data_IF_396564147181
#
_entry.id   IF_396564147181
#
_cell.length_a   1.000
_cell.length_b   1.000
_cell.length_c   1.000
_cell.angle_alpha   90.00
_cell.angle_beta   90.00
_cell.angle_gamma   90.00
#
_symmetry.space_group_name_H-M   'P 1'
#
loop_
_entity.id
_entity.type
_entity.pdbx_description
1 polymer ?
#
# COMPACT_ATOMS: atom_id res chain seq x y z
N UNK A 1 10.22 13.64 28.93
CA UNK A 1 8.92 12.41 29.09
C UNK A 1 10.02 11.26 29.56
N UNK A 2 9.84 10.06 29.68
CA UNK A 2 10.53 9.53 30.96
C UNK A 2 10.03 8.25 31.01
N UNK A 3 10.48 7.21 30.44
CA UNK A 3 10.31 6.15 30.48
C UNK A 3 10.56 5.25 31.72
N UNK A 4 9.60 4.56 32.25
CA UNK A 4 9.39 3.95 33.67
C UNK A 4 9.46 2.03 33.75
N UNK A 5 10.12 1.02 34.20
CA UNK A 5 10.14 -0.03 34.33
C UNK A 5 11.06 -0.31 34.58
N UNK A 6 11.39 -2.05 34.66
CA UNK A 6 12.97 -2.49 35.01
C UNK A 6 13.79 -2.37 33.96
N UNK A 7 15.15 -2.07 34.11
CA UNK A 7 16.13 -2.34 33.19
C UNK A 7 16.44 -3.80 32.30
N UNK A 8 15.84 -3.30 31.07
CA UNK A 8 15.60 -3.84 30.15
C UNK A 8 16.23 -3.56 28.82
N UNK A 9 16.56 -4.83 27.44
CA UNK A 9 16.81 -4.22 26.51
C UNK A 9 16.11 -3.25 25.64
N UNK A 10 14.45 -3.28 25.54
CA UNK A 10 13.30 -2.67 25.49
C UNK A 10 13.65 -1.31 26.11
N UNK A 11 13.56 -0.94 27.83
CA UNK A 11 13.78 0.65 28.15
C UNK A 11 15.09 0.94 27.26
N UNK A 12 16.11 0.05 27.54
CA UNK A 12 17.22 1.03 26.77
C UNK A 12 17.03 2.17 25.20
N UNK A 13 15.98 0.58 24.34
CA UNK A 13 16.12 1.26 23.26
C UNK A 13 15.25 2.08 23.13
N UNK A 14 14.07 2.12 24.06
CA UNK A 14 12.78 3.35 24.03
C UNK A 14 14.00 4.86 24.52
N UNK A 15 14.26 4.17 25.40
CA UNK A 15 15.19 6.04 25.74
C UNK A 15 16.45 6.58 24.59
N UNK A 16 17.05 5.29 24.14
CA UNK A 16 17.96 6.35 22.72
C UNK A 16 16.78 6.65 21.72
N UNK A 17 15.56 6.11 21.71
CA UNK A 17 14.62 6.95 20.81
C UNK A 17 14.37 8.56 20.58
N UNK A 18 14.35 8.63 22.87
CA UNK A 18 13.79 9.42 23.20
C UNK A 18 14.68 10.75 23.21
N UNK A 19 16.31 10.33 23.39
CA UNK A 19 17.15 11.18 23.30
C UNK A 19 17.85 11.49 22.00
N UNK A 20 17.26 10.37 20.94
CA UNK A 20 17.42 11.03 19.50
C UNK A 20 18.32 10.41 19.02
N UNK A 21 19.43 9.70 19.76
CA UNK A 21 20.58 8.74 19.54
C UNK A 21 20.11 7.29 19.07
N UNK A 22 18.30 7.16 19.36
CA UNK A 22 17.93 5.85 18.82
C UNK A 22 18.43 6.00 17.20
N UNK A 23 19.70 5.67 16.23
CA UNK A 23 20.08 5.55 15.43
C UNK A 23 18.64 4.88 14.39
N UNK A 24 18.56 5.49 13.17
CA UNK A 24 18.27 5.61 11.68
C UNK A 24 18.07 3.98 12.07
N UNK A 25 17.00 3.20 12.15
CA UNK A 25 16.35 2.35 11.44
C UNK A 25 17.14 2.81 10.15
N UNK A 26 17.96 2.52 9.65
CA UNK A 26 18.11 2.17 8.24
C UNK A 26 16.85 1.63 7.95
N UNK A 27 16.32 2.11 7.54
CA UNK A 27 14.41 1.72 6.71
C UNK A 27 15.33 1.07 5.70
N UNK A 28 15.05 -0.51 6.57
CA UNK A 28 15.70 -1.48 5.37
C UNK A 28 14.46 -0.91 3.74
N UNK A 29 14.92 -0.05 3.01
CA UNK A 29 13.97 -0.11 1.65
C UNK A 29 13.29 -0.99 1.59
N UNK A 30 12.17 -0.73 1.63
CA UNK A 30 11.03 -2.00 1.65
C UNK A 30 11.14 -2.99 0.33
N UNK A 31 11.56 -4.05 0.79
CA UNK A 31 11.99 -5.15 0.59
C UNK A 31 11.63 -5.26 -0.98
N UNK A 32 12.50 -4.46 -1.98
CA UNK A 32 11.95 -4.01 -3.23
C UNK A 32 11.12 -5.69 -3.93
N UNK A 33 10.20 -5.64 -3.78
CA UNK A 33 9.77 -7.06 -4.21
C UNK A 33 10.12 -7.22 -5.65
N UNK A 34 11.32 -8.01 -5.73
CA UNK A 34 11.80 -8.40 -6.86
C UNK A 34 10.96 -9.87 -7.95
N UNK A 35 10.24 -9.72 -9.17
CA UNK A 35 9.20 -10.46 -9.90
C UNK A 35 7.97 -10.28 -9.15
N UNK A 36 6.96 -10.69 -10.16
CA UNK A 36 5.91 -10.87 -9.93
C UNK A 36 4.81 -11.22 -9.22
N UNK A 37 4.08 -10.20 -8.25
CA UNK A 37 3.38 -10.58 -7.47
C UNK A 37 2.27 -9.52 -7.61
N UNK A 38 1.40 -10.09 -6.55
CA UNK A 38 0.11 -9.64 -5.87
C UNK A 38 0.20 -8.53 -5.77
N UNK A 39 -0.57 -7.11 -5.85
CA UNK A 39 -0.78 -6.27 -4.68
C UNK A 39 -2.31 -5.83 -4.44
N UNK A 40 -2.75 -5.63 -3.44
CA UNK A 40 -3.96 -5.82 -3.00
C UNK A 40 -4.57 -4.39 -1.76
N UNK A 41 -5.29 -4.10 -2.13
CA UNK A 41 -6.12 -2.58 -1.38
C UNK A 41 -7.63 -2.75 -1.19
N UNK A 42 -8.00 -2.34 -0.18
CA UNK A 42 -9.76 -1.58 -0.28
C UNK A 42 -9.94 -0.50 -0.13
N UNK A 43 -11.23 -0.19 -0.19
CA UNK A 43 -11.82 1.00 -0.47
C UNK A 43 -13.36 0.75 0.21
N UNK A 44 -13.82 1.91 0.96
CA UNK A 44 -15.18 1.58 1.67
C UNK A 44 -15.00 1.36 3.49
N UNK A 45 -14.03 1.26 3.53
CA UNK A 45 -13.04 1.03 5.02
C UNK A 45 -13.97 2.04 5.65
N UNK A 46 -14.95 2.26 6.62
CA UNK A 46 -15.48 3.21 7.51
C UNK A 46 -16.37 3.84 7.02
N UNK A 47 -16.67 3.67 5.56
CA UNK A 47 -18.27 4.47 5.16
C UNK A 47 -19.11 3.83 5.35
N UNK A 48 -20.22 4.66 5.67
CA UNK A 48 -21.27 4.02 6.60
C UNK A 48 -22.30 3.53 5.27
N UNK A 49 -22.35 4.11 4.17
CA UNK A 49 -23.16 3.31 3.01
C UNK A 49 -22.02 2.72 2.27
N UNK A 50 -22.77 1.67 1.18
CA UNK A 50 -21.94 0.78 0.39
C UNK A 50 -21.12 0.06 1.08
N UNK A 51 -20.37 -0.85 -0.25
CA UNK A 51 -19.99 -2.16 0.03
C UNK A 51 -18.48 -2.01 0.51
N UNK A 52 -17.59 -2.79 1.05
CA UNK A 52 -16.31 -2.72 1.36
C UNK A 52 -16.27 -3.55 0.05
N UNK A 53 -14.97 -2.67 -0.54
CA UNK A 53 -14.58 -3.40 -2.40
C UNK A 53 -13.14 -3.78 -1.85
N UNK A 54 -12.77 -4.77 -1.65
CA UNK A 54 -11.36 -5.45 -2.18
C UNK A 54 -11.10 -5.78 -3.64
N UNK A 55 -9.84 -5.25 -3.88
CA UNK A 55 -9.30 -5.58 -5.47
C UNK A 55 -7.75 -6.20 -5.39
N UNK A 56 -7.22 -7.38 -5.96
CA UNK A 56 -6.05 -7.97 -6.16
C UNK A 56 -5.62 -7.73 -7.47
N UNK A 57 -4.48 -7.12 -7.96
CA UNK A 57 -3.95 -7.74 -9.36
C UNK A 57 -2.80 -8.00 -8.84
N UNK A 58 -2.25 -9.00 -10.15
CA UNK A 58 -1.56 -9.20 -10.44
C UNK A 58 -0.50 -8.25 -11.23
N UNK A 59 1.07 -8.40 -10.91
CA UNK A 59 1.79 -7.38 -11.70
C UNK A 59 2.75 -8.20 -11.78
N UNK A 60 3.40 -8.30 -13.81
CA UNK A 60 5.12 -8.47 -13.59
C UNK A 60 5.84 -6.92 -13.92
N UNK A 61 6.98 -7.31 -14.43
CA UNK A 61 7.73 -6.10 -14.69
C UNK A 61 6.99 -5.16 -15.89
N UNK A 62 6.61 -5.96 -16.61
CA UNK A 62 5.69 -4.79 -17.70
C UNK A 62 4.52 -4.36 -17.29
N UNK A 63 3.86 -5.17 -17.09
CA UNK A 63 2.18 -4.77 -16.28
C UNK A 63 2.64 -3.23 -15.46
N UNK A 64 3.68 -3.58 -14.36
CA UNK A 64 3.71 -2.54 -13.55
C UNK A 64 4.08 -1.53 -14.31
N UNK A 65 5.25 -1.07 -14.97
CA UNK A 65 5.58 -0.16 -15.65
C UNK A 65 4.19 0.42 -16.82
N UNK A 66 3.36 -0.21 -17.70
CA UNK A 66 2.64 0.08 -17.72
C UNK A 66 1.18 0.72 -17.17
N UNK A 67 0.97 -0.02 -16.32
CA UNK A 67 0.23 0.75 -14.81
C UNK A 67 0.51 2.32 -14.34
N UNK A 68 2.23 2.20 -14.62
CA UNK A 68 2.71 3.60 -13.51
C UNK A 68 2.39 4.43 -15.04
N UNK A 69 2.77 3.80 -16.26
CA UNK A 69 2.36 5.25 -17.48
C UNK A 69 1.16 5.61 -17.80
N UNK A 70 0.16 5.09 -17.04
CA UNK A 70 -1.10 4.82 -16.99
C UNK A 70 -2.04 5.65 -15.63
N UNK A 71 -1.01 6.44 -15.37
CA UNK A 71 -1.45 7.22 -14.32
C UNK A 71 -1.80 6.59 -13.04
N UNK A 72 -1.02 5.42 -12.67
CA UNK A 72 -1.93 4.43 -11.39
C UNK A 72 -0.72 4.99 -10.07
N UNK A 73 -1.56 5.30 -9.03
CA UNK A 73 -1.03 5.96 -7.77
C UNK A 73 -1.87 5.89 -7.02
N UNK A 74 -1.85 6.31 -5.67
CA UNK A 74 -2.95 6.37 -4.76
C UNK A 74 -4.17 6.94 -4.95
N UNK A 75 -5.26 6.71 -5.14
CA UNK A 75 -6.62 6.82 -5.46
C UNK A 75 -6.98 8.26 -4.43
N UNK A 76 -6.87 8.69 -3.50
CA UNK A 76 -7.04 9.51 -2.46
C UNK A 76 -6.44 11.06 -3.14
N UNK A 77 -5.00 10.85 -3.67
CA UNK A 77 -4.72 12.05 -4.81
C UNK A 77 -5.39 12.13 -6.14
N UNK A 78 -5.98 11.57 -6.26
CA UNK A 78 -7.05 11.87 -8.05
C UNK A 78 -8.26 12.37 -8.01
N UNK A 79 -8.38 12.85 -9.02
CA UNK A 79 -9.93 13.57 -8.84
C UNK A 79 -10.54 12.66 -9.38
N UNK A 80 -12.03 12.32 -9.02
CA UNK A 80 -12.98 11.37 -9.92
C UNK A 80 -12.95 10.89 -11.06
N UNK A 81 -12.89 12.22 -11.90
CA UNK A 81 -13.12 11.61 -13.44
C UNK A 81 -12.00 10.83 -14.09
N UNK A 82 -10.79 11.10 -12.89
CA UNK A 82 -9.28 10.64 -13.08
C UNK A 82 -9.59 8.88 -12.85
N UNK A 83 -10.25 8.59 -11.64
CA UNK A 83 -10.59 7.52 -11.36
C UNK A 83 -10.83 6.50 -12.54
N UNK A 84 -12.11 7.13 -12.65
CA UNK A 84 -13.14 6.39 -13.72
C UNK A 84 -11.53 5.92 -14.79
N UNK A 85 -11.40 7.19 -15.90
CA UNK A 85 -10.50 6.91 -16.78
C UNK A 85 -9.49 5.87 -16.55
N UNK A 86 -8.89 5.58 -15.08
CA UNK A 86 -7.77 4.86 -14.54
C UNK A 86 -8.29 3.22 -14.61
N UNK A 87 -9.08 3.61 -14.17
CA UNK A 87 -9.81 1.87 -14.02
C UNK A 87 -10.10 1.15 -15.30
N UNK A 88 -10.56 1.59 -16.26
CA UNK A 88 -10.40 1.25 -17.74
C UNK A 88 -9.32 1.25 -18.63
N UNK A 89 -8.44 2.08 -17.86
CA UNK A 89 -7.33 2.04 -18.09
C UNK A 89 -6.37 0.45 -17.54
N UNK A 90 -6.62 0.01 -16.75
CA UNK A 90 -6.38 -0.89 -15.48
C UNK A 90 -7.21 -2.08 -16.60
N UNK A 91 -8.25 -2.51 -16.76
CA UNK A 91 -8.64 -3.16 -17.10
C UNK A 91 -8.55 -3.54 -18.43
N UNK A 92 -7.86 -2.57 -19.72
CA UNK A 92 -7.14 -2.93 -20.44
C UNK A 92 -5.77 -2.96 -20.50
N UNK A 93 -4.75 -2.62 -19.62
CA UNK A 93 -3.63 -3.28 -19.34
C UNK A 93 -3.68 -5.18 -18.67
N UNK A 94 -4.09 -5.12 -17.82
CA UNK A 94 -4.34 -6.44 -17.05
C UNK A 94 -5.51 -6.92 -17.16
N UNK A 95 -5.45 -8.36 -17.94
CA UNK A 95 -6.63 -9.31 -18.14
C UNK A 95 -7.34 -9.49 -16.95
N UNK A 96 -8.61 -10.30 -17.57
CA UNK A 96 -9.88 -11.05 -16.28
C UNK A 96 -9.00 -11.59 -15.33
N UNK A 97 -8.17 -12.85 -16.21
CA UNK A 97 -7.19 -13.84 -15.02
C UNK A 97 -6.22 -13.36 -14.19
N UNK A 98 -6.11 -11.86 -14.49
CA UNK A 98 -4.85 -11.58 -13.25
C UNK A 98 -5.18 -10.12 -12.33
N UNK A 99 -6.60 -10.50 -12.14
CA UNK A 99 -7.12 -9.22 -11.65
C UNK A 99 -8.15 -9.55 -11.19
N UNK A 100 -9.25 -9.28 -9.50
CA UNK A 100 -9.95 -9.61 -8.91
C UNK A 100 -10.57 -8.64 -8.29
N UNK A 101 -12.02 -8.57 -8.44
CA UNK A 101 -12.36 -7.33 -7.87
C UNK A 101 -13.65 -7.92 -6.60
N UNK A 102 -13.33 -7.89 -5.31
CA UNK A 102 -14.87 -8.54 -4.44
C UNK A 102 -15.24 -7.16 -3.56
N UNK A 103 -16.61 -7.25 -3.88
CA UNK A 103 -18.13 -6.15 -3.31
C UNK A 103 -18.15 -6.84 -2.13
N UNK A 104 -18.28 -6.88 -0.68
CA UNK A 104 -18.47 -6.92 0.55
C UNK A 104 -19.52 -6.46 0.88
N UNK A 105 -20.75 -6.88 0.54
CA UNK A 105 -22.50 -6.14 1.42
C UNK A 105 -22.63 -6.15 2.58
#
# INVERSE_FOLDING_TARGET
MQIQGPDSPLKATLQAWLTGEGGSTSGAAPTAVTGPHIGMDESGKGDWFGPLVVAAVYVDEQTAAALRKAGVRDSKTLPPAAIQRIAGQIERIVPPDRRHVWAIE
#
